data_IF_689924427800
#
_entry.id   IF_689924427800
#
_cell.length_a   1.000
_cell.length_b   1.000
_cell.length_c   1.000
_cell.angle_alpha   90.00
_cell.angle_beta   90.00
_cell.angle_gamma   90.00
#
_symmetry.space_group_name_H-M   'P 1'
#
loop_
_entity.id
_entity.type
_entity.pdbx_description
1 polymer ?
#
# COMPACT_ATOMS: atom_id res chain seq x y z
N UNK A 1 0.75 -9.94 -21.98
CA UNK A 1 0.89 -8.60 -21.63
C UNK A 1 1.41 -8.55 -19.99
N UNK A 2 2.12 -8.12 -19.18
CA UNK A 2 2.46 -8.03 -17.99
C UNK A 2 1.30 -6.53 -17.56
N UNK A 3 0.30 -6.57 -16.72
CA UNK A 3 -0.64 -5.94 -16.13
C UNK A 3 0.29 -4.81 -15.38
N UNK A 4 0.04 -3.43 -16.06
CA UNK A 4 0.59 -2.20 -15.01
C UNK A 4 -0.19 -2.12 -13.99
N UNK A 5 0.86 -1.94 -13.01
CA UNK A 5 0.49 -1.41 -11.57
C UNK A 5 -0.17 -0.18 -11.46
N UNK A 6 -0.94 0.02 -10.71
CA UNK A 6 -1.70 1.15 -10.56
C UNK A 6 -2.18 1.52 -9.14
N UNK A 7 -2.56 3.02 -8.81
CA UNK A 7 -3.15 3.18 -7.45
C UNK A 7 -4.53 3.82 -7.62
N UNK A 8 -5.07 3.58 -6.40
CA UNK A 8 -6.35 4.53 -6.43
C UNK A 8 -5.81 5.69 -5.64
N UNK A 9 -4.80 6.09 -5.18
CA UNK A 9 -4.61 6.75 -4.10
C UNK A 9 -3.22 8.13 -5.10
N UNK A 10 -3.02 7.78 -6.61
CA UNK A 10 -2.00 8.36 -7.46
C UNK A 10 -2.63 8.48 -8.18
N UNK A 11 -2.29 8.97 -9.59
CA UNK A 11 -2.32 8.68 -11.02
C UNK A 11 -0.39 8.61 -11.12
N UNK A 12 0.16 9.06 -10.36
CA UNK A 12 1.54 9.49 -10.70
C UNK A 12 2.35 8.43 -10.08
N UNK A 13 2.76 7.31 -10.45
CA UNK A 13 3.50 6.20 -10.01
C UNK A 13 4.85 6.00 -10.22
N UNK A 14 5.49 7.49 -10.97
CA UNK A 14 6.52 7.17 -11.08
C UNK A 14 7.90 8.59 -9.72
N UNK A 15 6.82 8.92 -9.27
CA UNK A 15 7.07 9.44 -8.06
C UNK A 15 6.73 9.40 -7.02
N UNK A 16 7.57 9.48 -5.60
CA UNK A 16 7.18 9.14 -4.69
C UNK A 16 5.71 9.94 -3.78
N UNK A 17 4.81 8.79 -3.35
CA UNK A 17 3.72 9.98 -3.04
C UNK A 17 4.02 10.43 -1.37
N UNK A 18 4.91 10.27 -0.57
CA UNK A 18 5.54 11.02 0.78
C UNK A 18 6.15 11.90 0.29
N UNK A 19 7.27 11.83 -0.37
CA UNK A 19 8.42 12.89 -1.08
C UNK A 19 8.63 13.77 -2.57
N UNK A 20 7.45 12.92 -3.11
CA UNK A 20 7.69 13.37 -4.35
C UNK A 20 9.15 13.05 -5.39
N UNK A 21 9.72 12.39 -4.94
CA UNK A 21 11.30 11.74 -5.04
C UNK A 21 10.88 10.58 -6.98
N UNK A 22 11.53 11.13 -7.85
CA UNK A 22 11.45 10.31 -9.08
C UNK A 22 12.08 9.08 -8.84
N UNK A 23 12.99 8.66 -7.26
CA UNK A 23 13.62 7.30 -7.35
C UNK A 23 12.08 6.52 -6.35
N UNK A 24 11.87 5.80 -6.83
CA UNK A 24 10.74 4.98 -6.52
C UNK A 24 10.15 3.20 -6.70
N UNK A 25 9.98 2.84 -5.67
CA UNK A 25 9.48 1.21 -5.51
C UNK A 25 8.35 1.59 -5.54
N UNK A 26 7.55 0.75 -6.12
CA UNK A 26 6.08 0.17 -5.80
C UNK A 26 6.18 -0.99 -4.41
N UNK A 27 5.00 -0.11 -3.79
CA UNK A 27 4.80 -0.94 -2.59
C UNK A 27 3.61 -1.55 -2.69
N UNK A 28 3.24 -3.02 -2.28
CA UNK A 28 1.98 -3.29 -2.22
C UNK A 28 1.36 -3.03 -0.58
N UNK A 29 0.53 -2.16 -0.51
CA UNK A 29 0.23 -1.95 0.65
C UNK A 29 -0.41 -3.51 1.99
N UNK A 30 -0.81 -4.39 0.91
CA UNK A 30 -0.91 -5.35 1.56
C UNK A 30 -0.36 -6.90 1.18
N UNK A 31 0.60 -7.29 2.02
CA UNK A 31 1.26 -8.47 1.02
C UNK A 31 2.12 -8.80 1.74
N UNK A 32 1.54 -9.76 3.15
CA UNK A 32 1.93 -10.21 4.34
C UNK A 32 1.57 -11.64 4.02
N UNK A 33 0.56 -12.12 3.37
CA UNK A 33 0.07 -13.60 3.36
C UNK A 33 -0.05 -13.47 2.10
N UNK A 34 -0.09 -14.95 1.16
CA UNK A 34 -0.45 -15.52 0.38
C UNK A 34 -1.54 -15.05 -0.63
N UNK A 35 -1.41 -14.57 -1.60
CA UNK A 35 -2.52 -13.75 -2.16
C UNK A 35 -2.52 -12.41 -1.99
N UNK A 36 -2.34 -11.82 -0.63
CA UNK A 36 -2.56 -10.34 -1.09
C UNK A 36 -1.92 -9.67 -1.53
N UNK A 37 -0.50 -9.69 -2.07
CA UNK A 37 -0.47 -9.12 -3.64
C UNK A 37 -1.39 -9.05 -4.38
N UNK A 38 -2.35 -9.88 -5.19
CA UNK A 38 -3.03 -9.68 -5.92
C UNK A 38 -4.39 -9.05 -5.83
N UNK A 39 -4.73 -8.97 -4.13
CA UNK A 39 -5.66 -8.66 -3.96
C UNK A 39 -5.13 -6.87 -3.81
N UNK A 40 -4.52 -6.58 -3.24
CA UNK A 40 -3.58 -5.15 -3.56
C UNK A 40 -3.95 -4.52 -5.03
N UNK A 41 -3.09 -5.04 -5.34
CA UNK A 41 -3.02 -5.34 -7.50
C UNK A 41 -4.51 -4.67 -7.82
N UNK A 42 -5.55 -5.13 -7.39
CA UNK A 42 -7.03 -5.49 -7.86
C UNK A 42 -7.55 -4.36 -7.42
N UNK A 43 -7.13 -3.90 -6.49
CA UNK A 43 -7.57 -2.89 -5.52
C UNK A 43 -7.26 -1.28 -5.88
N UNK A 44 -6.17 -1.28 -6.07
CA UNK A 44 -5.33 -0.19 -6.42
C UNK A 44 -4.25 0.09 -5.40
N UNK A 45 -4.25 -0.83 -4.56
CA UNK A 45 -3.82 -0.21 -3.33
C UNK A 45 -1.94 -0.67 -3.08
N UNK A 46 -1.76 -0.08 -4.15
CA UNK A 46 -0.18 0.13 -4.64
C UNK A 46 0.35 1.73 -4.50
N UNK A 47 1.66 1.62 -3.74
CA UNK A 47 1.89 3.03 -3.44
C UNK A 47 3.36 3.14 -3.79
N UNK A 48 3.95 4.54 -5.20
CA UNK A 48 5.25 4.45 -4.99
C UNK A 48 5.70 4.95 -3.96
N UNK A 49 7.13 4.51 -3.60
CA UNK A 49 7.37 5.05 -2.33
C UNK A 49 9.31 5.15 -2.75
N UNK A 50 9.87 6.77 -1.99
CA UNK A 50 11.39 5.92 -2.00
C UNK A 50 11.66 4.69 -1.36
N UNK A 51 13.00 4.34 -2.09
CA UNK A 51 13.37 3.14 -1.34
C UNK A 51 13.20 2.86 0.25
N UNK A 52 14.19 3.99 0.85
CA UNK A 52 14.46 4.24 2.22
C UNK A 52 12.78 4.07 3.07
N UNK A 53 11.89 4.61 2.36
CA UNK A 53 10.46 4.79 2.90
C UNK A 53 9.76 3.69 2.81
N UNK A 54 10.31 2.53 2.05
CA UNK A 54 9.30 0.81 1.40
C UNK A 54 9.16 0.16 2.40
N UNK A 55 8.09 -0.01 3.48
CA UNK A 55 8.14 -1.01 4.58
C UNK A 55 8.27 -2.66 3.89
N UNK A 56 9.39 -3.01 4.62
CA UNK A 56 9.40 -4.94 3.86
C UNK A 56 10.74 -4.51 2.60
N UNK A 57 11.18 -3.28 2.37
CA UNK A 57 11.72 -2.79 1.06
C UNK A 57 13.41 -3.31 1.45
N UNK A 58 14.49 -3.77 0.47
CA UNK A 58 15.80 -4.00 0.67
C UNK A 58 16.49 -3.22 1.35
N UNK A 59 16.13 -1.42 1.21
CA UNK A 59 16.91 -0.30 1.10
C UNK A 59 16.18 0.28 2.83
N UNK A 60 14.99 -0.62 3.25
CA UNK A 60 13.85 0.74 4.07
C UNK A 60 15.03 0.57 5.23
N UNK A 61 15.40 1.83 5.88
CA UNK A 61 15.23 2.45 7.26
C UNK A 61 14.56 2.95 7.95
N UNK A 62 14.88 2.20 9.41
CA UNK A 62 13.94 1.75 10.56
C UNK A 62 14.15 2.33 11.52
N UNK A 63 14.01 3.69 10.79
CA UNK A 63 13.47 5.07 11.78
C UNK A 63 11.87 5.07 12.59
N UNK A 64 11.98 5.93 13.55
CA UNK A 64 10.78 5.89 14.08
C UNK A 64 9.67 6.57 13.52
N UNK A 65 9.81 7.57 12.45
CA UNK A 65 9.02 7.84 11.17
C UNK A 65 8.61 6.79 10.57
N UNK A 66 9.36 6.36 9.81
CA UNK A 66 9.34 5.19 8.82
C UNK A 66 8.48 4.47 9.59
N UNK A 67 8.80 3.68 10.82
CA UNK A 67 8.30 2.59 10.81
C UNK A 67 6.73 2.59 11.23
N UNK A 68 6.45 3.64 11.05
CA UNK A 68 5.07 4.19 11.22
C UNK A 68 4.00 4.01 9.77
N UNK A 69 5.00 4.04 8.89
CA UNK A 69 4.62 4.03 7.40
C UNK A 69 3.23 3.20 6.58
N UNK A 70 3.88 1.95 7.15
CA UNK A 70 3.17 0.72 6.98
C UNK A 70 1.68 0.43 7.48
N UNK A 71 1.65 1.01 8.66
CA UNK A 71 0.14 1.03 9.53
C UNK A 71 -0.79 2.35 8.98
N UNK A 72 -0.06 3.61 9.07
CA UNK A 72 -0.68 4.52 8.12
C UNK A 72 -0.94 3.81 6.58
N UNK A 73 -0.55 3.43 5.68
CA UNK A 73 -0.71 3.40 4.57
C UNK A 73 -2.12 2.40 4.66
N UNK A 74 -2.18 1.20 5.38
CA UNK A 74 -3.34 0.58 5.52
C UNK A 74 -4.22 0.97 6.33
N UNK A 75 -4.31 1.86 7.20
CA UNK A 75 -5.10 2.49 7.26
C UNK A 75 -5.75 3.33 6.37
N UNK A 76 -5.05 4.40 5.68
CA UNK A 76 -5.60 4.69 4.72
C UNK A 76 -6.48 3.91 3.61
N UNK A 77 -5.90 2.49 3.12
CA UNK A 77 -6.52 1.64 2.41
C UNK A 77 -7.60 1.80 3.11
N UNK A 78 -7.59 0.69 4.03
CA UNK A 78 -9.02 0.58 4.64
C UNK A 78 -10.14 1.53 4.92
N UNK A 79 -9.75 2.50 4.79
CA UNK A 79 -11.09 3.91 5.40
C UNK A 79 -11.15 3.77 4.05
N UNK A 80 -10.41 3.93 2.79
CA UNK A 80 -11.10 3.39 1.06
C UNK A 80 -11.85 2.73 1.19
N UNK A 81 -11.63 1.03 1.43
CA UNK A 81 -11.97 0.45 1.05
C UNK A 81 -13.77 0.13 1.70
N UNK A 82 -13.76 1.18 3.43
CA UNK A 82 -15.17 0.96 4.17
C UNK A 82 -16.05 2.06 2.84
N UNK A 83 -15.37 2.85 2.78
CA UNK A 83 -16.02 3.46 2.06
C UNK A 83 -16.31 3.77 0.64
N UNK A 84 -15.79 2.48 0.06
CA UNK A 84 -16.25 2.24 -1.50
C UNK A 84 -16.68 0.71 -1.68
N UNK A 85 -16.27 -0.10 -0.90
CA UNK A 85 -16.65 -1.53 -1.20
C UNK A 85 -17.17 -2.16 -0.43
N UNK A 86 -17.24 -2.28 0.96
CA UNK A 86 -18.02 -3.12 1.68
C UNK A 86 -17.69 -2.33 3.10
N UNK A 87 -18.40 -3.53 4.02
CA UNK A 87 -18.14 -3.46 5.52
C UNK A 87 -16.78 -3.60 6.19
N UNK A 88 -16.51 -3.62 7.53
CA UNK A 88 -15.08 -3.33 8.11
C UNK A 88 -15.07 -5.35 8.24
N UNK A 89 -16.30 -6.04 8.15
CA UNK A 89 -16.57 -7.38 8.54
C UNK A 89 -15.67 -7.99 6.88
N UNK A 90 -16.27 -7.19 5.90
CA UNK A 90 -15.83 -7.39 4.46
C UNK A 90 -14.36 -8.00 4.40
N UNK A 91 -14.15 -5.92 4.66
CA UNK A 91 -12.24 -5.92 4.60
C UNK A 91 -11.74 -7.23 5.42
N UNK A 92 -12.06 -7.53 7.01
CA UNK A 92 -11.31 -8.63 7.45
C UNK A 92 -11.16 -9.65 6.63
N UNK A 93 -12.16 -10.12 5.89
CA UNK A 93 -11.92 -11.25 5.36
C UNK A 93 -11.31 -11.11 4.11
N UNK A 94 -11.25 -10.09 3.62
CA UNK A 94 -9.90 -10.15 2.80
C UNK A 94 -8.77 -10.13 2.75
N UNK A 95 -8.42 -9.30 3.87
CA UNK A 95 -7.31 -8.87 3.69
C UNK A 95 -6.70 -9.39 5.52
N UNK A 96 -7.68 -9.85 5.94
CA UNK A 96 -7.17 -10.65 7.43
C UNK A 96 -7.10 -9.96 8.77
N UNK A 97 -7.21 -9.01 8.98
CA UNK A 97 -7.39 -8.11 9.72
C UNK A 97 -7.86 -6.45 10.02
N UNK A 98 -8.16 -6.09 10.88
CA UNK A 98 -8.62 -4.35 10.71
C UNK A 98 -7.76 -3.44 11.36
N UNK A 99 -7.30 -2.60 11.08
CA UNK A 99 -6.45 -1.84 11.04
C UNK A 99 -6.13 -1.00 11.89
N UNK A 100 -8.07 -0.46 12.00
CA UNK A 100 -8.52 0.84 12.42
C UNK A 100 -9.01 0.83 13.73
#
# INVERSE_FOLDING_TARGET
MAKRLWSVFTDDMDHCYLTGSSVVERHHIFESRQGFKKKSEARGFVIPLRPDLHPNGARFVRSMENLQIDRKLKQMAQTYYEENYGSRDDFRQEFGKSYL
#
